data_IF_363743151395
#
_entry.id   IF_363743151395
#
_cell.length_a   1.000
_cell.length_b   1.000
_cell.length_c   1.000
_cell.angle_alpha   90.00
_cell.angle_beta   90.00
_cell.angle_gamma   90.00
#
_symmetry.space_group_name_H-M   'P 1'
#
loop_
_entity.id
_entity.type
_entity.pdbx_description
1 polymer ?
#
# COMPACT_ATOMS: atom_id res chain seq x y z
N UNK A 1 -2.59 38.23 -30.84
CA UNK A 1 -1.82 38.39 -29.46
C UNK A 1 -2.81 37.81 -28.84
N UNK A 2 -4.29 37.64 -28.54
CA UNK A 2 -5.26 37.42 -27.69
C UNK A 2 -5.42 35.67 -28.36
N UNK A 3 -5.69 35.18 -29.50
CA UNK A 3 -5.60 34.06 -29.69
C UNK A 3 -4.37 32.81 -29.59
N UNK A 4 -3.37 33.69 -29.47
CA UNK A 4 -1.63 32.84 -28.77
C UNK A 4 -1.98 32.66 -27.22
N UNK A 5 -2.20 33.90 -26.84
CA UNK A 5 -2.59 33.99 -25.18
C UNK A 5 -3.28 32.88 -24.84
N UNK A 6 -4.72 32.62 -25.35
CA UNK A 6 -5.57 31.80 -25.39
C UNK A 6 -4.98 30.24 -25.67
N UNK A 7 -4.19 30.07 -26.07
CA UNK A 7 -3.69 28.43 -26.75
C UNK A 7 -2.48 28.22 -25.56
N UNK A 8 -1.80 29.08 -25.21
CA UNK A 8 -1.09 28.82 -24.03
C UNK A 8 -1.84 28.73 -22.81
N UNK A 9 -2.78 29.47 -22.47
CA UNK A 9 -4.16 29.01 -21.61
C UNK A 9 -4.20 27.93 -21.46
N UNK A 10 -4.75 27.53 -22.92
CA UNK A 10 -5.16 26.03 -23.17
C UNK A 10 -4.32 24.70 -22.74
N UNK A 11 -3.04 24.82 -22.96
CA UNK A 11 -2.40 24.27 -22.79
C UNK A 11 -1.83 24.05 -21.48
N UNK A 12 -1.10 25.27 -20.60
CA UNK A 12 -1.15 24.82 -19.24
C UNK A 12 -2.61 24.09 -18.42
N UNK A 13 -3.78 24.39 -19.28
CA UNK A 13 -5.07 23.80 -18.45
C UNK A 13 -4.94 22.00 -18.74
N UNK A 14 -4.22 21.99 -19.84
CA UNK A 14 -4.22 20.85 -20.53
C UNK A 14 -2.97 19.79 -19.70
N UNK A 15 -2.25 20.02 -19.51
CA UNK A 15 -0.82 19.57 -18.34
C UNK A 15 -1.18 19.48 -17.45
N UNK A 16 -2.07 20.02 -16.64
CA UNK A 16 -3.01 19.74 -15.26
C UNK A 16 -3.85 18.58 -15.14
N UNK A 17 -4.42 18.88 -16.35
CA UNK A 17 -5.70 17.46 -16.84
C UNK A 17 -4.63 16.43 -17.10
N UNK A 18 -3.54 16.45 -17.59
CA UNK A 18 -2.61 15.08 -17.66
C UNK A 18 -2.00 14.36 -16.64
N UNK A 19 -1.84 15.34 -15.58
CA UNK A 19 -1.10 14.99 -14.70
C UNK A 19 -2.17 14.26 -13.88
N UNK A 20 -3.36 14.91 -13.51
CA UNK A 20 -4.28 14.04 -12.83
C UNK A 20 -4.34 12.55 -13.09
N UNK A 21 -5.03 13.03 -14.45
CA UNK A 21 -5.07 11.29 -14.84
C UNK A 21 -4.16 10.78 -15.30
N UNK A 22 -2.69 10.62 -14.82
CA UNK A 22 -1.02 9.78 -14.89
C UNK A 22 -1.54 9.27 -13.42
N UNK A 23 -2.09 10.30 -12.72
CA UNK A 23 -2.13 9.79 -10.91
C UNK A 23 -3.05 9.18 -10.46
N UNK A 24 -4.41 9.49 -11.33
CA UNK A 24 -5.53 8.41 -10.79
C UNK A 24 -5.44 7.30 -11.39
N UNK A 25 -4.80 7.20 -12.52
CA UNK A 25 -4.55 5.65 -13.42
C UNK A 25 -3.63 5.14 -13.17
N UNK A 26 -2.43 5.78 -12.59
CA UNK A 26 -1.37 4.78 -11.63
C UNK A 26 -1.97 4.18 -10.39
N UNK A 27 -2.87 5.16 -9.58
CA UNK A 27 -3.37 4.25 -8.61
C UNK A 27 -4.18 3.22 -9.00
N UNK A 28 -4.88 3.25 -9.93
CA UNK A 28 -5.51 2.41 -10.65
C UNK A 28 -5.38 0.96 -11.08
N UNK A 29 -4.00 1.07 -11.25
CA UNK A 29 -3.26 -0.07 -12.12
C UNK A 29 -2.19 -0.39 -10.66
N UNK A 30 -1.87 0.53 -9.87
CA UNK A 30 -0.68 0.13 -9.00
C UNK A 30 -1.81 0.13 -7.79
N UNK A 31 -3.11 -0.01 -7.30
CA UNK A 31 -3.69 -0.04 -6.83
C UNK A 31 -3.47 -1.41 -6.12
N UNK A 32 -2.99 -1.64 -4.76
CA UNK A 32 -2.47 -2.79 -4.41
C UNK A 32 -3.74 -3.75 -4.31
N UNK A 33 -3.99 -5.17 -4.51
CA UNK A 33 -4.87 -5.48 -4.17
C UNK A 33 -5.66 -5.52 -3.16
N UNK A 34 -6.91 -5.51 -2.84
CA UNK A 34 -7.54 -5.42 -1.54
C UNK A 34 -7.03 -6.06 -0.80
N UNK A 35 -6.67 -7.36 -1.67
CA UNK A 35 -6.54 -8.58 -0.36
C UNK A 35 -5.04 -8.44 0.17
N UNK A 36 -4.52 -7.67 -0.65
CA UNK A 36 -3.15 -7.79 -0.51
C UNK A 36 -2.91 -6.50 0.68
N UNK A 37 -3.39 -5.53 0.55
CA UNK A 37 -3.96 -4.54 1.73
C UNK A 37 -4.38 -5.04 2.63
N UNK A 38 -4.94 -5.73 2.87
CA UNK A 38 -5.97 -6.70 3.86
C UNK A 38 -4.62 -7.85 5.00
N UNK A 39 -3.96 -8.26 3.93
CA UNK A 39 -3.18 -9.48 4.58
C UNK A 39 -1.76 -8.28 5.04
N UNK A 40 -1.40 -7.21 4.33
CA UNK A 40 -0.47 -6.27 5.56
C UNK A 40 -1.03 -5.75 6.42
N UNK A 41 -2.46 -5.36 6.46
CA UNK A 41 -3.21 -5.02 7.74
C UNK A 41 -3.07 -5.95 8.61
N UNK A 42 -3.34 -7.17 8.90
CA UNK A 42 -3.35 -8.59 9.37
C UNK A 42 -1.84 -8.75 10.25
N UNK A 43 -1.10 -8.60 9.28
CA UNK A 43 0.33 -8.93 9.64
C UNK A 43 1.17 -7.95 10.54
N UNK A 44 0.26 -6.46 10.26
CA UNK A 44 0.76 -5.02 11.19
C UNK A 44 -0.17 -5.29 12.56
N UNK A 45 -1.43 -5.51 12.96
CA UNK A 45 -2.16 -6.01 13.71
C UNK A 45 -1.80 -7.24 14.47
N UNK A 46 -1.02 -8.53 14.24
CA UNK A 46 -0.36 -9.36 14.59
C UNK A 46 1.12 -8.94 15.23
N UNK A 47 1.32 -7.88 14.73
CA UNK A 47 3.09 -7.57 15.09
C UNK A 47 2.46 -6.52 16.11
N UNK A 48 1.65 -5.39 15.96
CA UNK A 48 1.31 -5.08 17.50
C UNK A 48 0.57 -5.73 18.72
N UNK A 49 0.30 -7.18 18.33
CA UNK A 49 0.07 -7.90 19.61
C UNK A 49 1.12 -8.72 19.99
N UNK A 50 1.85 -8.78 19.04
CA UNK A 50 3.73 -9.57 19.79
C UNK A 50 4.23 -8.34 20.37
N UNK A 51 4.34 -7.04 20.45
CA UNK A 51 5.00 -6.28 21.19
C UNK A 51 4.23 -5.86 22.59
N UNK A 52 2.98 -6.74 22.74
CA UNK A 52 2.55 -6.51 24.12
C UNK A 52 2.72 -7.58 24.35
N UNK A 53 3.49 -8.56 23.90
CA UNK A 53 3.77 -9.70 25.09
C UNK A 53 5.10 -9.71 24.89
N UNK A 54 5.47 -9.82 26.67
CA UNK A 54 7.01 -10.17 26.98
C UNK A 54 7.52 -11.72 26.62
N UNK A 55 8.32 -11.23 25.80
CA UNK A 55 9.26 -12.49 25.01
C UNK A 55 9.97 -13.55 26.02
N UNK A 56 9.76 -13.09 27.47
CA UNK A 56 10.69 -13.70 28.03
C UNK A 56 9.74 -14.38 29.31
N UNK A 57 8.82 -13.81 28.94
CA UNK A 57 7.41 -14.59 29.98
C UNK A 57 6.75 -15.17 29.86
N UNK A 58 6.25 -15.04 27.99
CA UNK A 58 5.31 -15.86 27.43
C UNK A 58 5.64 -16.32 26.00
N UNK A 59 7.41 -16.46 26.30
CA UNK A 59 8.01 -16.81 24.63
C UNK A 59 7.13 -18.32 23.90
N UNK A 60 6.39 -19.01 24.73
CA UNK A 60 5.90 -19.86 23.82
C UNK A 60 4.45 -18.72 23.23
N UNK A 61 3.98 -18.14 23.65
CA UNK A 61 3.14 -17.12 23.12
C UNK A 61 3.56 -16.21 22.01
N UNK A 62 4.97 -16.01 21.81
CA UNK A 62 5.51 -14.97 21.37
C UNK A 62 5.76 -15.95 20.22
N UNK A 63 6.34 -17.00 20.33
CA UNK A 63 6.88 -17.69 19.18
C UNK A 63 5.79 -18.18 18.04
N UNK A 64 4.69 -18.25 18.87
CA UNK A 64 2.96 -19.00 18.28
C UNK A 64 2.54 -17.62 17.47
N UNK A 65 3.01 -16.15 17.68
CA UNK A 65 2.43 -15.11 17.09
C UNK A 65 3.36 -15.20 15.74
N UNK A 66 5.00 -15.29 16.17
CA UNK A 66 5.93 -15.04 15.05
C UNK A 66 5.38 -16.21 13.92
N UNK A 67 4.95 -17.49 14.27
CA UNK A 67 5.01 -17.96 13.31
C UNK A 67 3.60 -17.83 12.98
N UNK A 68 2.32 -17.52 13.04
CA UNK A 68 1.62 -16.63 12.19
C UNK A 68 1.72 -15.62 11.64
N UNK A 69 2.88 -14.66 11.67
CA UNK A 69 3.05 -13.81 11.08
C UNK A 69 4.53 -14.24 9.96
N UNK A 70 4.79 -14.71 10.03
CA UNK A 70 5.59 -15.71 9.08
C UNK A 70 4.91 -16.64 7.91
N UNK A 71 4.06 -16.90 8.52
CA UNK A 71 2.87 -17.88 7.40
C UNK A 71 2.26 -16.77 6.53
N UNK A 72 1.66 -15.49 6.84
CA UNK A 72 1.34 -14.49 6.19
C UNK A 72 1.98 -13.48 5.49
N UNK A 73 3.05 -13.64 6.27
CA UNK A 73 4.64 -13.06 5.09
C UNK A 73 4.85 -13.51 4.11
N UNK A 74 4.56 -14.95 4.19
CA UNK A 74 5.01 -15.96 2.94
C UNK A 74 3.58 -15.96 1.98
N UNK A 75 2.51 -15.92 2.46
CA UNK A 75 1.21 -15.70 1.71
C UNK A 75 1.39 -14.05 0.81
N UNK A 76 1.65 -13.15 1.36
CA UNK A 76 1.91 -11.45 0.96
C UNK A 76 3.04 -12.16 -0.29
N UNK A 77 4.49 -12.45 0.21
CA UNK A 77 5.27 -13.07 -0.95
C UNK A 77 4.74 -13.86 -1.98
N UNK A 78 4.03 -14.80 -1.90
CA UNK A 78 3.81 -15.86 -2.74
C UNK A 78 2.52 -15.04 -4.19
N UNK A 79 1.76 -13.92 -3.02
CA UNK A 79 0.37 -13.39 -4.05
C UNK A 79 1.52 -12.14 -4.87
N UNK A 80 2.75 -11.82 -4.56
CA UNK A 80 3.15 -10.58 -5.22
C UNK A 80 3.85 -10.69 -6.75
N UNK A 81 3.68 -12.51 -6.92
CA UNK A 81 4.73 -13.22 -7.66
C UNK A 81 4.43 -13.56 -8.84
#
# INVERSE_FOLDING_TARGET
MIIVFLIVVMFAVLQKFATEITVKVGNCIFSPDDAELDLRAQIRDLKDQQAQISMIDEFARYMKLQRQIDKFLSQVKESSK
#
